data_IF_988462683165
#
_entry.id   IF_988462683165
#
_cell.length_a   1.000
_cell.length_b   1.000
_cell.length_c   1.000
_cell.angle_alpha   90.00
_cell.angle_beta   90.00
_cell.angle_gamma   90.00
#
_symmetry.space_group_name_H-M   'P 1'
#
loop_
_entity.id
_entity.type
_entity.pdbx_description
1 polymer ?
#
# COMPACT_ATOMS: atom_id res chain seq x y z
N UNK A 1 14.36 10.59 16.12
CA UNK A 1 14.23 9.39 14.74
C UNK A 1 13.51 8.62 14.59
N UNK A 2 12.46 9.04 13.59
CA UNK A 2 11.79 7.75 13.14
C UNK A 2 12.57 6.96 12.24
N UNK A 3 12.13 5.88 12.23
CA UNK A 3 13.12 4.84 12.02
C UNK A 3 11.96 3.78 10.72
N UNK A 4 12.04 4.85 9.54
CA UNK A 4 11.13 4.16 8.20
C UNK A 4 11.67 2.79 8.06
N UNK A 5 12.47 2.85 8.12
CA UNK A 5 14.00 1.68 7.16
C UNK A 5 13.25 0.24 8.22
N UNK A 6 12.57 0.21 9.19
CA UNK A 6 12.92 -1.40 9.78
C UNK A 6 11.67 -1.62 10.04
N UNK A 7 10.53 -1.07 9.20
CA UNK A 7 9.06 -1.48 9.08
C UNK A 7 8.75 -1.83 7.52
N UNK A 8 9.71 -1.53 6.69
CA UNK A 8 9.45 -1.60 4.88
C UNK A 8 9.96 -3.03 4.90
N UNK A 9 10.36 -3.64 5.35
CA UNK A 9 10.96 -5.04 5.03
C UNK A 9 9.35 -6.01 5.57
N UNK A 10 8.58 -5.63 6.63
CA UNK A 10 7.48 -6.48 7.07
C UNK A 10 6.06 -5.95 6.28
N UNK A 11 6.36 -4.50 5.52
CA UNK A 11 5.14 -4.09 5.03
C UNK A 11 5.52 -5.10 3.43
N UNK A 12 6.19 -4.98 3.15
CA UNK A 12 6.72 -6.30 1.96
C UNK A 12 6.21 -7.51 2.47
N UNK A 13 6.74 -7.97 3.18
CA UNK A 13 5.98 -9.42 3.34
C UNK A 13 4.50 -9.74 3.20
N UNK A 14 3.79 -8.82 4.85
CA UNK A 14 2.56 -8.61 4.47
C UNK A 14 1.78 -8.77 3.49
N UNK A 15 2.29 -7.48 2.59
CA UNK A 15 1.79 -7.43 1.35
C UNK A 15 1.89 -8.48 0.31
N UNK A 16 2.63 -8.90 0.27
CA UNK A 16 2.68 -10.61 -0.46
C UNK A 16 1.97 -11.94 0.16
N UNK A 17 2.15 -11.66 1.46
CA UNK A 17 0.81 -12.62 1.99
C UNK A 17 -0.57 -12.31 1.65
N UNK A 18 -1.20 -11.21 1.95
CA UNK A 18 -2.49 -10.56 1.14
C UNK A 18 -2.52 -10.18 -0.02
N UNK A 19 -2.11 -10.37 -1.10
CA UNK A 19 -2.14 -10.27 -2.19
C UNK A 19 -2.36 -11.80 -2.58
N UNK A 20 -1.59 -13.12 -2.41
CA UNK A 20 -1.73 -13.88 -2.25
C UNK A 20 -3.22 -14.69 -1.90
N UNK A 21 -3.52 -14.20 -0.67
CA UNK A 21 -4.69 -15.26 -0.21
C UNK A 21 -5.69 -14.27 0.08
N UNK A 22 -6.26 -12.78 0.43
CA UNK A 22 -6.98 -12.12 0.46
C UNK A 22 -7.61 -11.94 -0.95
N UNK A 23 -8.97 -11.59 -0.74
CA UNK A 23 -9.53 -10.86 -2.31
C UNK A 23 -9.37 -9.98 -2.41
N UNK A 24 -9.33 -9.36 -3.81
CA UNK A 24 -8.53 -8.15 -4.38
C UNK A 24 -9.60 -6.98 -3.83
N UNK A 25 -10.56 -7.31 -3.35
CA UNK A 25 -11.39 -6.31 -2.69
C UNK A 25 -10.77 -6.00 -0.63
N UNK A 26 -10.03 -6.11 -0.57
CA UNK A 26 -9.41 -6.09 0.92
C UNK A 26 -8.85 -4.96 1.05
N UNK A 27 -9.72 -3.91 1.84
CA UNK A 27 -9.37 -2.32 1.95
C UNK A 27 -8.21 -2.28 2.61
N UNK A 28 -7.44 -4.03 3.34
CA UNK A 28 -6.16 -3.74 3.78
C UNK A 28 -5.06 -3.40 2.92
N UNK A 29 -5.23 -4.10 1.77
CA UNK A 29 -3.63 -3.85 0.58
C UNK A 29 -3.92 -2.52 0.46
N UNK A 30 -4.50 -1.70 0.82
CA UNK A 30 -4.37 -0.21 0.34
C UNK A 30 -3.75 0.96 1.25
N UNK A 31 -3.48 -0.44 2.61
CA UNK A 31 -3.10 0.95 3.49
C UNK A 31 -1.76 0.48 3.77
N UNK A 32 -1.08 -0.98 3.31
CA UNK A 32 0.45 -1.55 3.22
C UNK A 32 0.92 -0.77 2.17
N UNK A 33 0.35 -0.56 0.76
CA UNK A 33 1.07 0.29 -0.29
C UNK A 33 0.92 2.12 0.33
N UNK A 34 0.00 2.31 0.91
CA UNK A 34 -0.03 3.22 1.15
C UNK A 34 1.08 4.17 2.51
N UNK A 35 1.63 3.20 3.33
CA UNK A 35 2.59 3.02 4.30
C UNK A 35 4.08 2.54 4.01
N UNK A 36 3.81 2.33 2.73
CA UNK A 36 5.03 1.91 1.88
C UNK A 36 5.44 3.38 1.09
N UNK A 37 4.74 3.96 0.62
CA UNK A 37 5.17 5.39 -0.52
C UNK A 37 5.76 6.05 1.00
N UNK A 38 5.38 6.12 1.96
CA UNK A 38 5.48 7.12 3.05
C UNK A 38 6.91 6.65 3.52
N UNK A 39 7.25 5.17 3.22
CA UNK A 39 8.62 5.39 3.91
C UNK A 39 9.73 5.41 2.32
N UNK A 40 9.08 5.36 1.10
CA UNK A 40 9.99 5.51 0.03
C UNK A 40 10.10 7.07 0.01
N UNK A 41 8.79 7.34 0.60
CA UNK A 41 9.30 9.35 0.52
C UNK A 41 10.46 9.69 1.47
N UNK A 42 10.17 9.07 2.73
CA UNK A 42 11.16 9.10 3.68
C UNK A 42 12.66 8.97 2.77
N UNK A 43 12.60 7.97 2.07
CA UNK A 43 13.73 7.29 1.69
C UNK A 43 14.55 8.33 0.29
N UNK A 44 13.77 8.91 0.19
CA UNK A 44 13.84 10.27 -1.07
C UNK A 44 13.57 9.21 -2.91
N UNK A 45 12.83 8.16 -2.38
CA UNK A 45 12.55 7.22 -3.39
C UNK A 45 11.63 7.29 -3.87
N UNK A 46 11.34 8.67 -4.40
CA UNK A 46 9.90 9.34 -5.01
C UNK A 46 9.27 8.31 -5.98
N UNK A 47 9.81 7.94 -6.92
CA UNK A 47 9.12 7.41 -8.26
C UNK A 47 8.64 5.93 -7.34
N UNK A 48 9.37 5.47 -6.62
CA UNK A 48 8.86 4.43 -6.03
C UNK A 48 7.58 4.55 -4.76
N UNK A 49 7.60 5.78 -4.29
CA UNK A 49 6.54 6.28 -3.20
C UNK A 49 4.83 6.71 -4.16
N UNK A 50 5.47 7.34 -5.56
CA UNK A 50 4.35 7.75 -6.56
C UNK A 50 4.06 6.25 -6.97
N UNK A 51 4.52 5.13 -7.17
CA UNK A 51 3.94 4.06 -7.79
C UNK A 51 3.02 3.46 -6.67
N UNK A 52 3.74 3.39 -5.16
CA UNK A 52 2.73 2.93 -4.25
C UNK A 52 1.70 3.73 -4.10
N UNK A 53 1.56 5.27 -3.74
CA UNK A 53 0.43 5.80 -4.01
C UNK A 53 -0.45 5.26 -5.09
N UNK A 54 -0.31 5.55 -5.76
CA UNK A 54 -1.11 4.94 -7.24
C UNK A 54 -1.88 4.01 -6.93
N UNK A 55 -1.11 2.32 -6.84
CA UNK A 55 -1.52 1.44 -6.22
C UNK A 55 -2.53 1.31 -5.05
N UNK A 56 -2.41 2.15 -3.89
CA UNK A 56 -2.85 2.65 -2.65
C UNK A 56 -4.40 3.07 -3.30
N UNK A 57 -4.38 4.18 -4.27
CA UNK A 57 -5.74 4.59 -4.88
C UNK A 57 -6.54 3.25 -5.63
N UNK A 58 -5.89 3.34 -6.38
CA UNK A 58 -6.40 2.02 -7.39
C UNK A 58 -7.00 0.87 -6.14
N UNK A 59 -6.65 0.39 -5.51
CA UNK A 59 -6.94 -0.37 -4.55
C UNK A 59 -8.26 -0.26 -3.63
N UNK A 60 -8.73 0.68 -3.35
CA UNK A 60 -9.54 1.88 -2.49
C UNK A 60 -10.54 1.87 -4.08
N UNK A 61 -10.28 2.16 -5.14
CA UNK A 61 -11.18 2.20 -5.87
C UNK A 61 -12.01 0.97 -6.36
N UNK A 62 -11.20 0.20 -6.41
CA UNK A 62 -12.02 -1.39 -6.05
C UNK A 62 -12.77 -2.09 -5.08
N UNK A 63 -12.85 -1.12 -4.01
CA UNK A 63 -13.54 -1.41 -2.50
C UNK A 63 -14.82 -0.62 -2.90
N UNK A 64 -14.70 0.39 -3.63
CA UNK A 64 -16.07 1.43 -3.57
C UNK A 64 -16.84 0.63 -4.81
N UNK A 65 -18.12 0.10 -4.09
CA UNK A 65 -19.35 -0.65 -5.02
C UNK A 65 -19.52 0.58 -5.99
N UNK A 66 -19.79 0.63 -7.37
CA UNK A 66 -20.40 1.60 -8.02
C UNK A 66 -21.43 2.19 -8.10
N UNK A 67 -22.20 1.21 -7.55
CA UNK A 67 -23.59 1.68 -7.20
C UNK A 67 -23.63 2.25 -5.88
N UNK A 68 -23.08 3.23 -5.04
CA UNK A 68 -23.14 3.68 -3.95
C UNK A 68 -24.06 5.21 -4.49
N UNK A 69 -25.55 4.56 -3.77
CA UNK A 69 -25.91 5.80 -3.77
C UNK A 69 -26.45 7.06 -3.70
#
# INVERSE_FOLDING_TARGET
MNKPVETFPFYLKTLQLELKYLPETANKISVYYFNLSTDYAKLDQLDEAIDCTEKSAQQLLKSVPHDHP
#
